data_IF_795792261793
#
_entry.id   IF_795792261793
#
_cell.length_a   1.000
_cell.length_b   1.000
_cell.length_c   1.000
_cell.angle_alpha   90.00
_cell.angle_beta   90.00
_cell.angle_gamma   90.00
#
_symmetry.space_group_name_H-M   'P 1'
#
loop_
_entity.id
_entity.type
_entity.pdbx_description
1 polymer ?
#
# COMPACT_ATOMS: atom_id res chain seq x y z
N UNK A 1 15.43 -15.36 -26.85
CA UNK A 1 14.07 -16.02 -26.90
C UNK A 1 13.69 -17.17 -26.51
N UNK A 2 14.22 -17.21 -25.56
CA UNK A 2 13.84 -18.33 -24.52
C UNK A 2 13.45 -18.67 -23.00
N UNK A 3 13.04 -17.02 -22.83
CA UNK A 3 12.15 -16.74 -21.62
C UNK A 3 10.66 -16.83 -21.78
N UNK A 4 10.14 -16.45 -22.69
CA UNK A 4 8.26 -16.25 -22.98
C UNK A 4 7.96 -17.83 -22.95
N UNK A 5 8.88 -18.99 -23.54
CA UNK A 5 8.85 -20.60 -23.62
C UNK A 5 8.11 -20.96 -22.11
N UNK A 6 8.82 -20.94 -20.82
CA UNK A 6 8.60 -21.55 -19.71
C UNK A 6 7.56 -20.64 -18.75
N UNK A 7 7.10 -19.41 -18.92
CA UNK A 7 5.63 -18.42 -18.68
C UNK A 7 4.83 -19.04 -19.30
N UNK A 8 4.88 -19.43 -20.45
CA UNK A 8 3.53 -19.68 -21.36
C UNK A 8 2.64 -20.81 -21.27
N UNK A 9 3.53 -21.83 -20.04
CA UNK A 9 3.00 -23.28 -20.36
C UNK A 9 2.57 -23.14 -19.35
N UNK A 10 2.43 -22.10 -18.18
CA UNK A 10 1.89 -22.62 -17.21
C UNK A 10 -0.01 -21.95 -17.10
N UNK A 11 0.77 -20.83 -18.14
CA UNK A 11 -0.59 -19.95 -17.80
C UNK A 11 -1.50 -20.50 -18.93
N UNK A 12 -0.94 -21.51 -20.01
CA UNK A 12 -2.07 -22.03 -21.05
C UNK A 12 -2.92 -22.98 -20.56
N UNK A 13 -2.53 -23.86 -18.99
CA UNK A 13 -3.53 -24.42 -18.56
C UNK A 13 -4.62 -23.95 -17.53
N UNK A 14 -4.66 -22.68 -17.46
CA UNK A 14 -5.87 -22.13 -16.65
C UNK A 14 -6.75 -22.22 -17.94
N UNK A 15 -7.88 -23.58 -17.12
CA UNK A 15 -9.24 -23.36 -17.63
C UNK A 15 -9.69 -22.29 -17.68
N UNK A 16 -10.38 -21.81 -18.61
CA UNK A 16 -11.26 -20.34 -19.21
C UNK A 16 -12.30 -20.22 -17.78
N UNK A 17 -11.85 -19.71 -16.83
CA UNK A 17 -13.14 -20.12 -15.45
C UNK A 17 -13.60 -18.95 -15.84
N UNK A 18 -15.14 -19.23 -15.89
CA UNK A 18 -16.16 -18.57 -16.33
C UNK A 18 -16.49 -17.20 -15.01
N UNK A 19 -16.62 -16.08 -15.61
CA UNK A 19 -16.67 -15.34 -14.98
C UNK A 19 -18.04 -15.33 -13.62
N UNK A 20 -18.99 -16.13 -13.84
CA UNK A 20 -19.77 -16.25 -12.92
C UNK A 20 -19.64 -17.17 -11.96
N UNK A 21 -18.36 -18.04 -12.25
CA UNK A 21 -17.98 -18.86 -11.51
C UNK A 21 -16.91 -18.07 -10.15
N UNK A 22 -16.19 -16.96 -10.94
CA UNK A 22 -15.57 -16.05 -10.46
C UNK A 22 -16.04 -14.75 -9.37
N UNK A 23 -17.44 -14.71 -9.43
CA UNK A 23 -18.40 -13.44 -9.44
C UNK A 23 -18.87 -14.43 -7.89
N UNK A 24 -19.35 -15.37 -8.13
CA UNK A 24 -19.39 -16.48 -6.90
C UNK A 24 -18.44 -16.40 -5.65
N UNK A 25 -17.72 -17.33 -6.45
CA UNK A 25 -16.06 -17.32 -5.23
C UNK A 25 -16.02 -15.64 -4.49
N UNK A 26 -15.95 -14.50 -5.24
CA UNK A 26 -15.55 -13.98 -4.58
C UNK A 26 -16.94 -13.17 -3.82
N UNK A 27 -18.45 -13.01 -4.11
CA UNK A 27 -19.34 -13.00 -3.45
C UNK A 27 -19.62 -13.54 -2.37
N UNK A 28 -19.14 -15.08 -2.27
CA UNK A 28 -19.31 -15.26 -1.01
C UNK A 28 -18.27 -15.62 -0.08
N UNK A 29 -16.90 -14.92 -0.14
CA UNK A 29 -15.73 -14.51 0.32
C UNK A 29 -16.13 -13.46 1.75
N UNK A 30 -16.25 -13.49 2.64
CA UNK A 30 -16.55 -12.69 4.23
C UNK A 30 -15.33 -11.82 3.73
N UNK A 31 -14.59 -12.21 3.93
CA UNK A 31 -13.02 -11.45 3.98
C UNK A 31 -12.45 -10.66 2.72
N UNK A 32 -13.63 -10.89 1.50
CA UNK A 32 -13.32 -9.60 0.50
C UNK A 32 -14.35 -8.56 0.69
N UNK A 33 -15.25 -9.12 1.26
CA UNK A 33 -16.56 -7.92 1.68
C UNK A 33 -15.85 -7.00 2.44
N UNK A 34 -14.91 -7.39 3.46
CA UNK A 34 -14.56 -6.55 4.59
C UNK A 34 -13.54 -5.67 4.09
N UNK A 35 -12.61 -6.31 3.19
CA UNK A 35 -11.16 -5.38 2.49
C UNK A 35 -11.94 -4.24 1.20
N UNK A 36 -13.31 -4.33 0.43
CA UNK A 36 -13.79 -3.71 -0.48
C UNK A 36 -14.57 -3.08 0.56
N UNK A 37 -15.46 -3.02 1.32
CA UNK A 37 -16.03 -1.94 2.32
C UNK A 37 -15.02 -1.05 3.03
N UNK A 38 -13.94 -1.84 3.20
CA UNK A 38 -13.12 -0.92 4.25
C UNK A 38 -12.29 0.21 3.07
N UNK A 39 -11.74 -0.48 1.88
CA UNK A 39 -11.64 0.64 0.95
C UNK A 39 -12.28 2.08 0.40
N UNK A 40 -13.81 0.96 0.25
CA UNK A 40 -14.79 2.58 -0.47
C UNK A 40 -15.04 3.28 0.81
N UNK A 41 -15.15 3.32 1.93
CA UNK A 41 -14.88 3.84 3.41
C UNK A 41 -13.91 4.84 3.06
N UNK A 42 -12.78 4.36 3.25
CA UNK A 42 -11.10 5.19 2.81
C UNK A 42 -11.39 6.10 1.78
N UNK A 43 -11.93 5.61 0.66
CA UNK A 43 -11.76 6.47 -0.40
C UNK A 43 -12.63 7.37 -0.68
N UNK A 44 -13.97 7.54 -0.25
CA UNK A 44 -15.12 7.87 0.18
C UNK A 44 -14.78 8.87 1.19
N UNK A 45 -14.49 9.10 2.10
CA UNK A 45 -14.22 9.72 3.31
C UNK A 45 -12.94 10.79 3.17
N UNK A 46 -11.89 10.07 2.35
CA UNK A 46 -10.89 10.80 1.62
C UNK A 46 -11.09 12.19 0.62
N UNK A 47 -12.42 11.34 -0.39
CA UNK A 47 -13.42 12.09 -1.25
C UNK A 47 -13.68 13.29 -0.53
N UNK A 48 -14.18 13.20 0.70
CA UNK A 48 -15.07 14.15 1.10
C UNK A 48 -13.80 15.66 1.87
N UNK A 49 -12.83 15.11 2.69
CA UNK A 49 -12.33 15.60 2.94
C UNK A 49 -11.64 16.79 2.01
N UNK A 50 -11.00 16.47 0.77
CA UNK A 50 -10.44 16.91 -0.07
C UNK A 50 -11.37 17.99 -0.66
N UNK A 51 -12.73 17.85 -1.25
CA UNK A 51 -14.21 18.68 -1.07
C UNK A 51 -14.16 19.82 -0.15
N UNK A 52 -14.18 19.27 1.16
CA UNK A 52 -14.37 20.64 1.92
C UNK A 52 -13.93 21.17 2.80
N UNK A 53 -12.28 20.52 1.93
CA UNK A 53 -11.07 21.78 2.91
C UNK A 53 -11.27 22.83 2.56
N UNK A 54 -11.47 23.23 1.25
CA UNK A 54 -11.57 25.00 0.98
C UNK A 54 -12.98 25.55 1.92
N UNK A 55 -13.84 25.34 2.20
CA UNK A 55 -14.91 25.95 2.99
C UNK A 55 -14.60 25.57 4.27
N UNK A 56 -14.31 24.59 4.71
CA UNK A 56 -13.53 24.38 5.96
C UNK A 56 -12.75 25.57 6.63
N UNK A 57 -11.75 25.56 5.81
CA UNK A 57 -11.15 26.61 5.89
C UNK A 57 -11.47 27.72 5.48
N UNK A 58 -12.31 28.51 5.02
CA UNK A 58 -13.04 29.63 4.40
C UNK A 58 -13.81 29.99 5.83
N UNK A 59 -14.46 28.95 6.41
CA UNK A 59 -15.52 29.62 7.45
C UNK A 59 -14.88 30.06 9.20
N UNK A 60 -13.56 28.97 9.08
CA UNK A 60 -13.26 28.69 10.51
C UNK A 60 -12.12 30.24 10.46
N UNK A 61 -11.43 30.21 9.41
CA UNK A 61 -10.13 31.00 9.42
C UNK A 61 -9.82 32.16 8.34
N UNK A 62 -11.06 32.43 7.62
CA UNK A 62 -11.01 33.81 6.67
C UNK A 62 -10.79 35.11 8.01
N UNK A 63 -10.25 36.21 6.70
CA UNK A 63 -10.25 37.28 7.71
C UNK A 63 -8.81 37.04 8.92
N UNK A 64 -8.31 36.24 9.39
CA UNK A 64 -7.26 35.70 10.59
C UNK A 64 -6.05 36.22 9.76
N UNK A 65 -5.08 36.18 10.44
CA UNK A 65 -3.69 36.20 10.24
C UNK A 65 -3.06 35.53 9.29
N UNK A 66 -3.37 33.97 9.57
CA UNK A 66 -2.70 33.20 9.08
C UNK A 66 -3.43 32.67 7.82
N UNK A 67 -4.99 32.64 7.93
CA UNK A 67 -5.63 32.31 7.07
C UNK A 67 -5.72 32.96 5.81
N UNK A 68 -5.49 34.89 5.90
CA UNK A 68 -5.54 35.39 4.48
C UNK A 68 -6.99 36.23 4.23
N UNK A 69 -7.79 36.55 3.42
CA UNK A 69 -8.93 37.02 3.20
C UNK A 69 -10.32 35.61 2.65
N UNK A 70 -9.90 34.78 2.61
CA UNK A 70 -10.24 33.91 2.29
C UNK A 70 -10.23 32.18 2.37
N UNK A 71 -9.39 32.49 3.75
CA UNK A 71 -8.86 30.69 4.31
C UNK A 71 -7.41 30.37 3.57
N UNK A 72 -7.40 30.49 3.00
CA UNK A 72 -6.15 29.96 1.52
C UNK A 72 -4.95 29.64 2.41
N UNK A 73 -4.83 30.39 3.09
CA UNK A 73 -3.43 30.45 3.85
C UNK A 73 -3.13 29.37 4.70
N UNK A 74 -4.14 29.28 5.56
CA UNK A 74 -4.88 27.84 6.86
C UNK A 74 -4.90 26.71 6.41
N UNK A 75 -5.69 26.52 4.50
CA UNK A 75 -5.24 25.24 4.10
C UNK A 75 -4.11 25.40 3.59
N UNK A 76 -3.51 25.98 3.15
CA UNK A 76 -1.92 25.35 2.98
C UNK A 76 -1.15 25.17 4.08
N UNK A 77 -1.43 25.73 4.98
CA UNK A 77 -0.48 25.23 6.40
C UNK A 77 -1.64 23.79 6.66
N UNK A 78 -2.59 23.44 6.26
CA UNK A 78 -3.19 21.92 6.95
C UNK A 78 -3.14 21.09 6.51
N UNK A 79 -2.82 21.28 4.80
CA UNK A 79 -2.27 20.08 3.72
C UNK A 79 -0.58 19.75 4.20
N UNK A 80 0.10 20.97 4.17
CA UNK A 80 1.67 20.59 4.27
C UNK A 80 2.00 19.64 5.83
N UNK A 81 0.84 20.16 6.86
CA UNK A 81 1.08 19.47 8.01
C UNK A 81 0.64 17.94 7.89
N UNK A 82 -0.28 17.78 6.97
CA UNK A 82 -1.18 16.43 7.03
C UNK A 82 -0.39 15.96 5.93
N UNK A 83 0.46 16.32 5.09
CA UNK A 83 1.59 15.69 3.93
C UNK A 83 3.07 15.27 4.76
N UNK A 84 3.48 16.23 5.64
CA UNK A 84 4.54 15.49 5.82
C UNK A 84 4.69 14.10 6.89
N UNK A 85 3.85 14.10 8.05
CA UNK A 85 3.56 13.01 8.86
C UNK A 85 3.39 11.80 7.98
N UNK A 86 2.59 12.08 7.16
CA UNK A 86 2.17 10.74 6.15
C UNK A 86 2.79 10.27 5.70
N UNK A 87 4.15 11.23 4.44
CA UNK A 87 5.23 10.95 4.31
C UNK A 87 5.67 10.09 4.96
N UNK A 88 6.15 10.31 6.04
CA UNK A 88 6.95 9.57 6.79
C UNK A 88 6.41 8.42 7.89
N UNK A 89 5.04 8.35 8.13
CA UNK A 89 4.92 7.02 8.16
C UNK A 89 4.89 6.05 6.94
N UNK A 90 4.60 6.19 6.09
CA UNK A 90 4.62 5.50 4.62
C UNK A 90 6.02 4.66 4.79
N UNK A 91 7.07 5.51 4.91
CA UNK A 91 8.33 5.24 4.46
C UNK A 91 8.66 4.07 5.64
N UNK A 92 7.86 4.13 6.66
CA UNK A 92 8.63 3.37 8.32
C UNK A 92 7.09 1.85 7.85
N UNK A 93 6.37 2.08 6.91
CA UNK A 93 5.26 1.12 7.40
C UNK A 93 5.46 -0.61 7.09
N UNK A 94 6.63 -0.70 6.25
CA UNK A 94 6.55 -2.07 5.75
C UNK A 94 7.40 -2.73 7.05
N UNK A 95 8.52 -1.92 7.72
CA UNK A 95 9.04 -2.60 8.58
C UNK A 95 8.10 -2.45 9.92
N UNK A 96 7.12 -2.06 9.88
CA UNK A 96 5.70 -2.03 11.22
C UNK A 96 5.19 -3.61 10.62
N UNK A 97 4.77 -3.16 9.12
CA UNK A 97 3.64 -4.77 8.93
C UNK A 97 4.53 -6.00 8.84
N UNK A 98 5.67 -5.82 8.47
CA UNK A 98 6.47 -7.11 8.77
C UNK A 98 7.10 -7.53 10.45
N UNK A 99 6.65 -6.53 11.36
CA UNK A 99 6.92 -7.31 12.49
C UNK A 99 5.24 -7.30 13.23
N UNK A 100 5.17 -6.40 12.76
CA UNK A 100 3.08 -6.80 13.80
C UNK A 100 2.44 -7.01 13.10
N UNK A 101 2.01 -7.66 11.64
CA UNK A 101 1.62 -7.77 10.73
C UNK A 101 0.39 -6.68 9.96
N UNK A 102 0.39 -6.95 9.13
CA UNK A 102 -0.31 -5.87 8.15
C UNK A 102 -2.08 -5.04 8.96
N UNK A 103 -2.95 -6.38 9.56
CA UNK A 103 -4.04 -6.35 10.32
C UNK A 103 -3.76 -4.77 11.60
N UNK A 104 -2.44 -5.48 12.43
CA UNK A 104 -2.61 -4.21 13.69
C UNK A 104 -2.09 -3.20 12.73
N UNK A 105 -1.35 -3.02 11.85
CA UNK A 105 -0.55 -1.66 12.03
C UNK A 105 -1.85 -1.31 11.26
N UNK A 106 -2.91 -1.33 10.43
CA UNK A 106 -3.97 -0.75 9.86
C UNK A 106 -4.87 -0.44 11.01
N UNK A 107 -4.88 -1.36 12.08
CA UNK A 107 -5.68 -1.12 13.15
C UNK A 107 -5.55 0.15 14.11
N UNK A 108 -4.84 0.06 14.38
CA UNK A 108 -3.65 0.53 15.43
C UNK A 108 -3.61 2.25 14.65
N UNK A 109 -3.44 2.28 12.89
CA UNK A 109 -3.01 3.40 11.98
C UNK A 109 -4.92 4.06 12.49
N UNK A 110 -5.73 3.29 11.95
CA UNK A 110 -7.00 4.05 12.13
C UNK A 110 -7.74 4.54 13.40
N UNK A 111 -7.10 3.79 14.92
CA UNK A 111 -7.42 4.37 15.99
C UNK A 111 -6.48 5.45 16.08
N UNK A 112 -5.28 6.02 15.53
CA UNK A 112 -4.64 6.84 15.77
C UNK A 112 -5.21 8.01 14.90
N UNK A 113 -6.34 7.66 13.77
CA UNK A 113 -6.67 8.68 12.94
C UNK A 113 -8.09 9.13 13.52
N UNK A 114 -8.65 8.28 13.90
CA UNK A 114 -9.84 8.78 14.91
C UNK A 114 -9.53 9.66 15.93
N UNK A 115 -8.14 9.38 16.83
CA UNK A 115 -8.14 9.99 18.02
C UNK A 115 -8.19 12.04 17.33
N UNK A 116 -6.92 11.75 16.06
CA UNK A 116 -6.66 12.87 15.37
C UNK A 116 -7.93 13.72 15.30
N UNK A 117 -8.76 13.03 14.47
CA UNK A 117 -10.23 13.71 13.91
C UNK A 117 -10.93 13.90 14.96
N UNK A 118 -11.04 13.54 16.53
CA UNK A 118 -11.90 13.97 17.59
C UNK A 118 -11.13 15.58 18.01
N UNK A 119 -9.51 14.80 17.85
CA UNK A 119 -8.96 16.30 18.56
C UNK A 119 -8.92 17.64 17.79
N UNK A 120 -9.09 17.33 16.07
CA UNK A 120 -9.65 18.58 15.30
C UNK A 120 -11.06 19.11 15.39
N UNK A 121 -11.78 17.93 15.77
CA UNK A 121 -13.40 18.40 15.56
C UNK A 121 -13.83 18.94 17.30
N UNK A 122 -12.59 18.86 18.26
CA UNK A 122 -12.79 19.36 19.30
C UNK A 122 -12.86 21.11 19.27
N UNK A 123 -11.79 21.34 18.50
CA UNK A 123 -10.75 22.75 18.51
C UNK A 123 -11.49 23.00 16.98
N UNK A 124 -12.41 23.26 16.47
CA UNK A 124 -12.40 23.38 15.09
C UNK A 124 -12.27 25.15 14.42
N UNK A 125 -11.67 25.85 15.41
CA UNK A 125 -11.52 27.51 15.24
C UNK A 125 -9.65 27.64 15.96
N UNK A 126 -9.33 26.30 15.82
CA UNK A 126 -8.04 26.50 16.42
C UNK A 126 -7.09 25.87 15.65
N UNK A 127 -6.58 26.65 14.86
CA UNK A 127 -5.59 26.33 13.64
C UNK A 127 -4.19 25.38 14.03
N UNK A 128 -4.19 25.44 15.17
CA UNK A 128 -2.84 24.79 15.98
C UNK A 128 -3.42 23.57 16.51
N UNK A 129 -5.01 23.13 16.89
CA UNK A 129 -5.95 22.11 17.40
C UNK A 129 -6.33 21.32 16.01
N UNK A 130 -6.42 22.11 14.99
CA UNK A 130 -6.85 21.47 13.61
C UNK A 130 -5.72 20.84 12.96
N UNK A 131 -4.67 21.71 13.25
CA UNK A 131 -3.30 21.54 12.30
C UNK A 131 -2.69 20.21 12.88
N UNK A 132 -2.17 19.88 14.21
CA UNK A 132 -1.99 18.47 15.11
C UNK A 132 -2.82 17.42 14.91
N UNK A 133 -4.30 17.74 14.92
CA UNK A 133 -5.67 16.84 14.46
C UNK A 133 -5.63 15.86 13.13
N UNK A 134 -5.35 16.47 12.21
CA UNK A 134 -5.13 16.78 10.89
C UNK A 134 -3.57 15.77 10.61
N UNK A 135 -2.17 16.54 11.69
CA UNK A 135 -1.47 15.77 11.32
C UNK A 135 -1.17 14.18 11.92
N UNK A 136 -2.17 14.18 13.34
CA UNK A 136 -2.22 12.48 14.00
C UNK A 136 -3.06 11.97 12.80
N UNK A 137 -4.28 12.35 12.39
CA UNK A 137 -5.21 11.76 11.24
C UNK A 137 -4.69 11.33 9.97
N UNK A 138 -3.51 11.89 9.25
CA UNK A 138 -2.52 12.15 8.44
C UNK A 138 -1.92 10.58 8.73
N UNK A 139 -1.13 10.48 9.81
CA UNK A 139 -0.21 10.07 10.17
C UNK A 139 -1.03 8.28 10.51
N UNK A 140 -1.66 8.61 11.03
CA UNK A 140 -2.67 7.54 11.33
C UNK A 140 -3.40 6.66 10.12
N UNK A 141 -3.63 7.50 9.03
CA UNK A 141 -4.18 6.96 7.76
C UNK A 141 -3.39 5.82 6.85
N UNK A 142 -1.96 6.49 6.86
CA UNK A 142 -0.87 5.94 5.75
C UNK A 142 -1.00 4.38 5.94
N UNK A 143 -1.19 3.74 6.90
CA UNK A 143 -1.27 2.05 7.07
C UNK A 143 -2.36 2.06 5.91
N UNK A 144 -3.46 2.23 5.77
CA UNK A 144 -4.31 1.94 5.55
C UNK A 144 -4.46 2.29 3.84
N UNK A 145 -3.66 3.90 3.47
CA UNK A 145 -3.29 4.34 2.10
C UNK A 145 -2.47 3.12 1.67
N UNK A 146 -1.26 2.70 1.95
CA UNK A 146 -0.31 2.05 1.70
C UNK A 146 -0.18 0.46 1.44
N UNK A 147 -1.38 -0.11 2.44
CA UNK A 147 -1.33 -1.28 2.21
C UNK A 147 -2.38 -2.14 1.75
N UNK A 148 -3.32 -1.02 1.43
CA UNK A 148 -4.51 -1.84 1.12
C UNK A 148 -4.67 -2.66 -0.05
N UNK A 149 -3.79 -2.73 -1.12
CA UNK A 149 -3.42 -4.15 -2.14
C UNK A 149 -2.92 -4.89 -1.86
N UNK A 150 -1.93 -4.83 -0.82
CA UNK A 150 -1.40 -5.97 -0.23
C UNK A 150 -2.78 -7.12 0.42
N UNK A 151 -3.72 -5.95 1.36
CA UNK A 151 -4.68 -6.33 2.27
C UNK A 151 -5.43 -7.15 0.94
N UNK A 152 -5.42 -6.98 -0.29
CA UNK A 152 -6.43 -7.54 -1.60
C UNK A 152 -5.68 -8.45 -1.63
N UNK A 153 -4.64 -8.78 -2.01
CA UNK A 153 -3.95 -10.15 -2.15
C UNK A 153 -3.79 -10.87 -1.31
N UNK A 154 -3.81 -10.54 -0.06
CA UNK A 154 -3.84 -11.71 1.07
C UNK A 154 -5.77 -12.52 0.90
N UNK A 155 -6.22 -11.60 0.47
CA UNK A 155 -7.89 -12.15 0.58
C UNK A 155 -8.06 -12.69 -0.73
N UNK A 156 -7.08 -12.25 -2.32
CA UNK A 156 -7.60 -13.06 -3.01
C UNK A 156 -6.49 -14.59 -3.43
N UNK A 157 -5.40 -14.50 -2.33
CA UNK A 157 -5.00 -15.81 -2.21
C UNK A 157 -5.70 -16.79 -1.50
N UNK A 158 -5.88 -16.03 -0.59
CA UNK A 158 -6.85 -17.13 0.55
C UNK A 158 -8.21 -17.70 -0.33
N UNK A 159 -8.86 -16.89 -1.39
CA UNK A 159 -9.70 -17.26 -2.47
C UNK A 159 -8.80 -18.34 -3.37
N UNK A 160 -8.19 -18.61 -3.86
CA UNK A 160 -7.09 -19.03 -4.47
C UNK A 160 -7.10 -20.08 -3.46
N UNK A 161 -6.81 -20.58 -2.67
CA UNK A 161 -6.46 -21.48 -1.87
C UNK A 161 -7.95 -22.37 -1.60
N UNK A 162 -8.68 -21.75 -1.87
CA UNK A 162 -10.09 -22.52 -1.58
C UNK A 162 -10.57 -22.86 -2.89
N UNK A 163 -10.74 -22.22 -3.80
CA UNK A 163 -11.45 -22.42 -5.07
C UNK A 163 -10.49 -23.13 -5.87
N UNK A 164 -9.04 -22.98 -6.06
CA UNK A 164 -8.60 -23.77 -7.18
C UNK A 164 -7.83 -22.41 -8.05
N UNK A 165 -8.27 -21.75 -8.12
CA UNK A 165 -8.29 -20.38 -8.99
C UNK A 165 -8.44 -19.31 -8.05
N UNK A 166 -7.48 -18.02 -9.20
CA UNK A 166 -7.52 -16.44 -8.93
C UNK A 166 -8.42 -15.64 -9.41
N UNK A 167 -8.82 -14.57 -8.52
CA UNK A 167 -9.89 -14.15 -9.00
C UNK A 167 -9.42 -12.17 -8.95
N UNK A 168 -8.20 -12.06 -10.01
CA UNK A 168 -7.48 -10.72 -10.01
C UNK A 168 -7.81 -9.91 -10.85
N UNK A 169 -8.55 -10.21 -12.09
CA UNK A 169 -8.90 -9.65 -12.54
C UNK A 169 -10.63 -8.64 -12.27
N UNK A 170 -11.23 -9.61 -11.60
CA UNK A 170 -12.15 -9.62 -11.73
C UNK A 170 -12.28 -8.11 -10.30
N UNK A 171 -11.93 -8.44 -9.08
CA UNK A 171 -11.31 -7.50 -8.02
C UNK A 171 -10.72 -6.80 -8.19
N UNK A 172 -9.55 -6.26 -9.09
CA UNK A 172 -8.89 -5.15 -9.82
C UNK A 172 -10.10 -4.20 -10.75
N UNK A 173 -10.78 -4.75 -11.31
CA UNK A 173 -11.70 -3.63 -11.91
C UNK A 173 -12.92 -3.47 -11.03
N UNK A 174 -13.40 -3.97 -10.01
CA UNK A 174 -14.32 -3.37 -9.23
C UNK A 174 -13.86 -2.50 -8.31
N UNK A 175 -12.33 -2.84 -7.66
CA UNK A 175 -11.07 -2.10 -6.86
C UNK A 175 -11.19 -0.21 -7.93
N UNK A 176 -11.04 -0.73 -8.86
CA UNK A 176 -10.57 0.44 -9.92
C UNK A 176 -12.02 1.39 -10.37
N UNK A 177 -12.91 0.51 -9.87
CA UNK A 177 -14.51 1.06 -10.61
C UNK A 177 -15.06 2.26 -9.08
N UNK A 178 -14.63 1.06 -8.10
CA UNK A 178 -14.60 2.18 -6.93
C UNK A 178 -14.26 3.32 -6.91
N UNK A 179 -12.62 3.23 -7.11
CA UNK A 179 -11.74 4.46 -7.12
C UNK A 179 -12.49 5.40 -7.88
N UNK A 180 -12.69 5.42 -9.36
CA UNK A 180 -13.50 6.30 -10.07
C UNK A 180 -14.76 6.68 -9.65
N UNK A 181 -15.51 6.02 -8.85
CA UNK A 181 -16.96 6.53 -8.13
C UNK A 181 -16.79 7.45 -7.30
N UNK A 182 -15.62 7.27 -6.12
CA UNK A 182 -15.66 7.80 -4.73
C UNK A 182 -15.75 9.36 -4.77
N UNK A 183 -15.31 9.94 -5.38
CA UNK A 183 -15.40 11.63 -5.77
C UNK A 183 -16.72 11.74 -6.55
N UNK A 184 -17.16 11.02 -7.57
CA UNK A 184 -18.63 11.46 -7.74
C UNK A 184 -19.93 11.31 -6.82
N UNK A 185 -19.47 10.12 -6.18
CA UNK A 185 -20.43 10.20 -5.08
C UNK A 185 -20.61 11.16 -3.71
N UNK A 186 -18.91 11.25 -3.50
CA UNK A 186 -18.84 12.19 -2.06
C UNK A 186 -19.61 13.72 -2.88
N UNK A 187 -19.27 14.01 -4.15
CA UNK A 187 -19.90 15.11 -4.41
C UNK A 187 -21.61 15.27 -4.24
N UNK A 188 -21.96 14.50 -4.55
CA UNK A 188 -23.34 14.22 -4.61
C UNK A 188 -23.98 14.25 -3.06
N UNK A 189 -22.86 13.63 -2.47
CA UNK A 189 -24.16 13.52 -0.89
C UNK A 189 -23.40 14.74 -0.01
N UNK A 190 -21.92 15.46 -1.08
CA UNK A 190 -21.64 16.52 -0.08
C UNK A 190 -22.80 17.73 -0.17
N UNK A 191 -23.14 18.06 -1.82
CA UNK A 191 -24.40 19.09 -2.08
C UNK A 191 -25.57 18.67 -1.77
N UNK A 192 -25.80 17.27 -1.03
CA UNK A 192 -27.08 17.29 -0.33
C UNK A 192 -27.13 17.46 0.60
N UNK A 193 -26.29 17.85 1.56
CA UNK A 193 -25.96 17.79 2.94
C UNK A 193 -25.51 19.58 2.90
N UNK A 194 -25.00 19.75 1.74
CA UNK A 194 -25.24 21.77 2.03
C UNK A 194 -26.12 22.45 1.74
N UNK A 195 -27.01 21.60 0.77
CA UNK A 195 -28.37 22.38 0.97
C UNK A 195 -29.37 22.26 1.96
N UNK A 196 -29.41 21.67 3.23
CA UNK A 196 -29.90 21.03 4.57
C UNK A 196 -29.82 22.31 5.65
N UNK A 197 -29.34 23.62 5.00
CA UNK A 197 -29.45 24.84 5.97
C UNK A 197 -28.24 25.36 6.34
N UNK A 198 -27.28 24.92 7.23
CA UNK A 198 -26.05 25.43 7.92
C UNK A 198 -24.71 25.18 7.65
N UNK A 199 -24.68 25.64 6.08
CA UNK A 199 -23.18 25.57 5.74
C UNK A 199 -22.24 25.47 6.66
N UNK A 200 -21.69 26.14 7.30
CA UNK A 200 -20.79 25.98 8.54
C UNK A 200 -21.01 24.69 8.92
N UNK A 201 -21.43 24.36 9.90
CA UNK A 201 -21.82 23.03 10.65
C UNK A 201 -21.51 21.94 9.34
N UNK A 202 -22.51 22.03 8.25
CA UNK A 202 -22.03 20.79 6.64
C UNK A 202 -20.95 20.52 6.21
N UNK A 203 -20.01 21.86 6.45
CA UNK A 203 -18.32 22.10 6.33
C UNK A 203 -17.50 21.21 6.65
N UNK A 204 -17.97 21.87 8.65
CA UNK A 204 -17.35 20.84 9.66
C UNK A 204 -17.40 19.80 9.79
N UNK A 205 -18.59 19.32 9.19
CA UNK A 205 -19.44 17.30 9.64
C UNK A 205 -18.41 16.88 8.37
N UNK A 206 -18.56 17.60 6.78
CA UNK A 206 -17.84 17.24 5.64
C UNK A 206 -16.16 16.81 6.09
N UNK A 207 -15.54 17.60 6.43
CA UNK A 207 -14.07 17.67 6.28
C UNK A 207 -13.70 16.75 7.85
N UNK A 208 -14.50 16.99 9.53
CA UNK A 208 -13.83 16.81 10.23
C UNK A 208 -14.27 15.04 10.56
N UNK A 209 -15.39 15.35 10.65
CA UNK A 209 -16.41 14.34 11.62
C UNK A 209 -16.67 12.62 10.22
N UNK A 210 -16.71 12.96 9.00
CA UNK A 210 -16.72 12.06 8.23
C UNK A 210 -15.86 11.02 7.81
N UNK A 211 -14.45 11.57 7.93
CA UNK A 211 -13.31 11.05 7.59
C UNK A 211 -13.39 10.19 8.90
N UNK A 212 -13.49 10.99 10.28
CA UNK A 212 -13.15 10.18 11.46
C UNK A 212 -14.18 8.99 11.70
N UNK A 213 -15.27 9.44 11.71
CA UNK A 213 -16.28 7.85 11.49
C UNK A 213 -16.25 6.60 10.63
N UNK A 214 -15.62 7.18 9.39
CA UNK A 214 -15.38 6.12 8.62
C UNK A 214 -13.82 5.82 8.94
N UNK A 215 -12.91 6.12 9.65
CA UNK A 215 -11.92 5.20 10.22
C UNK A 215 -12.02 4.60 11.30
N UNK A 216 -13.25 4.95 11.79
CA UNK A 216 -13.63 4.41 13.41
C UNK A 216 -14.44 2.98 12.91
N UNK A 217 -15.21 3.21 11.84
CA UNK A 217 -15.84 1.44 10.92
C UNK A 217 -14.60 0.86 10.70
N UNK A 218 -13.80 1.71 9.79
CA UNK A 218 -12.56 0.95 9.47
C UNK A 218 -11.83 -0.05 10.87
N UNK A 219 -11.74 0.68 11.73
CA UNK A 219 -10.92 -0.20 12.95
C UNK A 219 -11.40 -1.26 13.21
N UNK A 220 -13.18 -0.96 13.47
CA UNK A 220 -14.01 -2.09 13.79
C UNK A 220 -13.95 -3.33 12.43
N UNK A 221 -13.55 -2.67 11.16
CA UNK A 221 -13.44 -3.95 9.92
C UNK A 221 -11.94 -4.66 10.10
N UNK A 222 -11.11 -3.88 10.78
CA UNK A 222 -9.94 -4.68 10.60
C UNK A 222 -10.14 -5.30 11.98
N UNK A 223 -10.72 -5.39 13.05
CA UNK A 223 -10.96 -6.44 14.23
C UNK A 223 -11.30 -7.71 13.51
N UNK A 224 -12.43 -7.45 12.80
CA UNK A 224 -13.13 -8.80 11.78
C UNK A 224 -12.13 -9.57 10.88
N UNK A 225 -10.95 -8.39 10.41
CA UNK A 225 -10.09 -8.91 9.63
C UNK A 225 -9.18 -9.90 9.75
N UNK A 226 -9.27 -11.13 9.89
CA UNK A 226 -8.39 -12.45 10.53
C UNK A 226 -7.61 -13.29 9.10
N UNK A 227 -7.62 -12.31 8.11
CA UNK A 227 -7.38 -13.46 6.79
C UNK A 227 -5.97 -13.68 6.72
N UNK A 228 -4.82 -12.62 7.66
CA UNK A 228 -3.34 -13.44 8.06
C UNK A 228 -3.37 -14.61 8.25
N UNK A 229 -4.41 -15.43 9.84
CA UNK A 229 -3.89 -16.57 10.47
C UNK A 229 -3.80 -17.56 9.40
N UNK A 230 -4.65 -17.39 8.00
CA UNK A 230 -4.53 -18.40 6.84
C UNK A 230 -3.30 -18.18 5.83
N UNK A 231 -2.60 -17.06 6.01
CA UNK A 231 -1.38 -16.98 4.97
C UNK A 231 -0.90 -18.15 4.51
N UNK A 232 0.32 -19.18 5.91
CA UNK A 232 1.06 -19.53 5.76
C UNK A 232 0.38 -20.93 4.81
N UNK A 233 -0.84 -21.56 5.61
CA UNK A 233 -1.55 -22.45 5.18
C UNK A 233 -2.01 -22.52 4.05
N UNK A 234 -2.26 -21.11 3.54
CA UNK A 234 -3.05 -20.98 2.14
C UNK A 234 -1.89 -20.82 1.13
N UNK A 235 -0.86 -20.30 1.59
CA UNK A 235 0.21 -20.68 0.50
C UNK A 235 0.91 -21.68 0.11
N UNK A 236 0.89 -22.97 1.07
CA UNK A 236 1.46 -23.92 1.32
C UNK A 236 0.30 -24.76 0.03
N UNK A 237 -1.25 -24.54 0.65
CA UNK A 237 -2.12 -25.24 -0.82
C UNK A 237 -1.81 -25.02 -2.05
N UNK A 238 -1.35 -23.73 -2.21
CA UNK A 238 -1.65 -22.81 -3.71
C UNK A 238 -0.16 -23.45 -4.24
N UNK A 239 0.54 -23.58 -3.18
CA UNK A 239 2.47 -24.29 -3.70
C UNK A 239 1.79 -26.07 -4.09
N UNK A 240 1.38 -26.32 -3.21
CA UNK A 240 1.21 -27.88 -3.26
C UNK A 240 0.31 -28.30 -4.84
N UNK A 241 -0.75 -27.01 -4.80
CA UNK A 241 -1.50 -27.78 -6.29
C UNK A 241 -0.53 -27.42 -7.31
N UNK A 242 -0.10 -26.36 -7.18
CA UNK A 242 1.32 -25.26 -8.51
C UNK A 242 1.74 -27.03 -8.69
N UNK A 243 2.81 -27.46 -7.67
CA UNK A 243 3.22 -28.70 -8.00
C UNK A 243 2.92 -29.84 -8.42
N UNK A 244 1.49 -29.96 -8.06
CA UNK A 244 0.52 -31.14 -8.89
C UNK A 244 0.60 -31.13 -10.07
N UNK A 245 0.45 -29.51 -10.46
CA UNK A 245 -0.21 -29.27 -11.98
C UNK A 245 1.33 -29.21 -12.99
N UNK A 246 2.30 -28.95 -12.20
CA UNK A 246 3.16 -28.39 -13.25
C UNK A 246 4.14 -30.80 -12.95
N UNK A 247 3.68 -31.28 -12.49
CA UNK A 247 3.71 -32.57 -12.52
C UNK A 247 2.63 -33.05 -13.78
N UNK A 248 1.80 -33.05 -13.23
CA UNK A 248 0.65 -33.89 -14.44
C UNK A 248 0.60 -33.12 -15.93
N UNK A 249 1.27 -32.18 -16.16
CA UNK A 249 2.18 -31.66 -17.30
C UNK A 249 2.79 -31.90 -17.66
N UNK A 250 3.93 -32.79 -17.21
CA UNK A 250 5.19 -32.83 -17.60
C UNK A 250 6.64 -31.92 -17.56
N UNK A 251 6.06 -31.33 -16.93
CA UNK A 251 7.10 -29.40 -16.55
C UNK A 251 7.83 -29.59 -15.53
N UNK A 252 8.98 -29.73 -15.28
CA UNK A 252 9.69 -29.16 -14.15
C UNK A 252 9.27 -28.80 -13.61
N UNK A 253 8.85 -28.61 -12.03
CA UNK A 253 8.75 -27.99 -11.44
C UNK A 253 9.87 -27.03 -10.17
N UNK A 254 9.74 -25.70 -10.16
CA UNK A 254 10.83 -24.93 -9.71
C UNK A 254 10.26 -23.94 -8.53
N UNK A 255 10.40 -24.26 -7.47
CA UNK A 255 9.67 -23.24 -6.58
C UNK A 255 10.11 -21.81 -6.53
N UNK A 256 8.93 -21.45 -6.08
CA UNK A 256 8.77 -19.53 -6.53
C UNK A 256 10.44 -19.30 -5.79
N UNK A 257 10.73 -19.57 -4.68
CA UNK A 257 11.75 -19.16 -3.65
C UNK A 257 12.81 -19.47 -4.64
N UNK A 258 13.14 -20.66 -5.31
CA UNK A 258 14.28 -20.99 -6.26
C UNK A 258 14.28 -20.21 -8.05
N UNK A 259 13.00 -19.62 -7.93
CA UNK A 259 13.02 -18.91 -9.14
C UNK A 259 13.44 -17.11 -8.77
N UNK A 260 12.98 -16.95 -7.52
CA UNK A 260 13.37 -15.43 -7.23
C UNK A 260 14.93 -15.40 -6.91
N UNK A 261 15.90 -16.51 -6.63
CA UNK A 261 16.88 -17.15 -6.52
C UNK A 261 18.03 -16.76 -8.04
N UNK A 262 17.31 -17.65 -8.74
CA UNK A 262 17.66 -17.51 -10.21
C UNK A 262 17.72 -16.61 -10.83
N UNK A 263 16.63 -15.47 -10.67
CA UNK A 263 16.27 -14.36 -11.46
C UNK A 263 17.30 -13.16 -10.58
N UNK A 264 17.27 -13.13 -9.18
CA UNK A 264 18.35 -12.32 -8.44
C UNK A 264 20.06 -12.79 -9.18
N UNK A 265 20.04 -13.95 -9.16
CA UNK A 265 21.33 -14.34 -9.44
C UNK A 265 21.68 -13.74 -10.87
N UNK A 266 21.03 -13.75 -12.05
CA UNK A 266 21.06 -13.08 -13.22
C UNK A 266 20.89 -11.84 -13.25
N UNK A 267 19.82 -10.82 -12.54
CA UNK A 267 20.16 -9.66 -12.56
C UNK A 267 21.33 -8.85 -12.28
N UNK A 268 21.59 -9.68 -11.20
CA UNK A 268 23.25 -9.45 -10.56
C UNK A 268 24.44 -10.23 -11.59
N UNK A 269 24.24 -10.80 -12.55
CA UNK A 269 25.26 -10.92 -13.62
C UNK A 269 25.05 -10.22 -14.77
N UNK A 270 23.99 -9.63 -14.82
CA UNK A 270 24.05 -8.31 -15.74
C UNK A 270 24.71 -7.47 -15.49
N UNK A 271 24.06 -7.17 -13.97
CA UNK A 271 25.05 -5.85 -13.52
C UNK A 271 25.77 -5.81 -13.36
N UNK A 272 26.65 -6.88 -13.29
CA UNK A 272 28.04 -6.90 -13.23
C UNK A 272 28.51 -6.82 -14.61
N UNK A 273 28.63 -7.36 -15.65
CA UNK A 273 28.34 -7.38 -17.26
C UNK A 273 28.26 -5.86 -17.59
N UNK A 274 27.65 -4.99 -17.50
CA UNK A 274 26.82 -3.83 -17.62
C UNK A 274 28.02 -3.10 -17.01
N UNK A 275 28.42 -2.99 -15.54
CA UNK A 275 29.97 -2.59 -15.22
C UNK A 275 31.32 -2.71 -15.46
N UNK A 276 31.26 -3.99 -15.76
CA UNK A 276 32.73 -4.09 -16.43
C UNK A 276 32.78 -3.61 -17.96
N UNK A 277 31.57 -3.58 -18.26
CA UNK A 277 31.52 -2.95 -19.86
C UNK A 277 31.61 -1.12 -19.65
N UNK A 278 30.89 -0.54 -18.55
CA UNK A 278 31.16 1.20 -18.33
C UNK A 278 32.74 1.22 -17.57
N UNK A 279 33.28 0.02 -17.18
CA UNK A 279 34.46 0.16 -16.85
C UNK A 279 35.59 0.52 -17.97
N UNK A 280 35.51 -0.92 -18.79
CA UNK A 280 36.31 -0.55 -20.36
C UNK A 280 36.43 0.49 -21.07
N UNK A 281 35.05 0.84 -21.01
CA UNK A 281 35.17 2.19 -21.63
C UNK A 281 35.60 3.44 -21.18
N UNK A 282 35.61 3.52 -19.63
CA UNK A 282 36.63 4.33 -18.43
C UNK A 282 37.84 4.27 -18.54
N UNK A 283 38.17 3.11 -18.99
CA UNK A 283 39.90 2.64 -18.64
C UNK A 283 40.21 2.95 -20.37
N UNK A 284 39.26 3.01 -21.48
CA UNK A 284 39.94 3.45 -22.99
C UNK A 284 40.00 4.79 -22.87
N UNK A 285 39.30 5.82 -22.41
CA UNK A 285 38.87 7.03 -22.66
C UNK A 285 40.10 7.82 -21.21
N UNK A 286 40.51 6.96 -20.65
CA UNK A 286 41.47 7.23 -19.59
C UNK A 286 43.28 7.08 -19.99
N UNK A 287 43.40 5.72 -20.67
CA UNK A 287 44.62 5.01 -20.82
C UNK A 287 45.04 4.03 -19.95
N UNK A 288 44.19 3.60 -19.23
CA UNK A 288 44.17 2.52 -17.91
C UNK A 288 44.01 1.51 -18.18
N UNK A 289 44.68 0.51 -17.50
CA UNK A 289 44.66 -0.93 -17.45
C UNK A 289 43.10 -1.40 -17.08
N UNK A 290 42.83 -2.12 -17.64
CA UNK A 290 41.45 -2.58 -16.98
C UNK A 290 41.34 -3.78 -16.07
N UNK A 291 42.48 -4.99 -16.43
CA UNK A 291 42.58 -5.66 -15.56
C UNK A 291 43.24 -5.21 -14.16
N UNK A 292 44.12 -4.34 -14.23
CA UNK A 292 44.64 -3.67 -12.82
C UNK A 292 43.28 -3.12 -12.27
N UNK A 293 42.69 -2.08 -12.66
CA UNK A 293 41.43 -1.65 -12.09
C UNK A 293 40.22 -2.69 -11.47
N UNK A 294 39.89 -3.90 -12.20
CA UNK A 294 38.79 -4.96 -11.96
C UNK A 294 39.72 -5.76 -10.53
N UNK A 295 41.14 -6.01 -10.54
CA UNK A 295 41.23 -6.53 -9.61
C UNK A 295 41.08 -5.60 -8.43
N UNK A 296 41.56 -4.09 -8.34
CA UNK A 296 41.45 -3.15 -7.18
C UNK A 296 39.70 -3.21 -6.62
N UNK A 297 38.86 -3.36 -8.19
CA UNK A 297 37.37 -3.53 -7.36
C UNK A 297 37.18 -4.59 -6.49
N UNK A 298 37.55 -5.64 -7.32
CA UNK A 298 37.25 -7.44 -6.66
C UNK A 298 38.38 -7.05 -5.17
N UNK A 299 39.18 -6.82 -4.65
CA UNK A 299 39.88 -6.83 -3.52
C UNK A 299 39.13 -5.85 -2.63
N UNK A 300 38.91 -4.92 -3.19
CA UNK A 300 37.74 -3.93 -2.14
C UNK A 300 36.42 -4.60 -1.96
N UNK A 301 35.62 -5.42 -3.12
CA UNK A 301 34.25 -5.96 -2.44
C UNK A 301 34.65 -7.34 -1.20
N UNK A 302 36.38 -8.29 -1.75
CA UNK A 302 36.33 -9.31 -1.19
C UNK A 302 36.44 -8.56 0.69
N UNK A 303 37.03 -7.29 0.73
CA UNK A 303 37.12 -6.61 2.27
C UNK A 303 35.89 -6.50 2.50
N UNK A 304 34.78 -5.53 1.90
CA UNK A 304 33.58 -5.36 2.61
C UNK A 304 33.08 -6.48 2.80
N UNK A 305 32.99 -7.63 2.10
CA UNK A 305 32.53 -9.30 2.28
C UNK A 305 32.69 -9.59 3.74
N UNK A 306 34.20 -9.49 3.72
CA UNK A 306 35.19 -9.82 5.23
C UNK A 306 33.97 -9.10 6.21
N UNK A 307 34.50 -7.65 6.27
CA UNK A 307 33.83 -6.76 7.36
C UNK A 307 32.63 -7.48 7.68
N UNK A 308 31.60 -7.17 6.54
CA UNK A 308 29.91 -7.67 6.75
C UNK A 308 30.03 -8.88 7.56
N UNK A 309 30.79 -10.11 7.19
CA UNK A 309 30.36 -11.49 7.80
C UNK A 309 31.03 -10.93 9.04
N UNK A 310 32.29 -10.46 9.67
CA UNK A 310 32.50 -10.21 11.23
C UNK A 310 31.21 -9.63 11.78
N UNK A 311 30.79 -8.41 10.97
CA UNK A 311 29.67 -7.72 11.63
C UNK A 311 28.46 -8.75 11.73
N UNK A 312 28.21 -9.64 10.87
CA UNK A 312 26.86 -10.69 11.35
C UNK A 312 27.44 -12.05 12.07
N UNK A 313 28.86 -12.24 12.54
CA UNK A 313 28.72 -12.68 13.52
C UNK A 313 29.05 -12.49 14.95
N UNK A 314 29.48 -11.07 14.91
CA UNK A 314 29.54 -10.69 16.31
C UNK A 314 27.44 -10.27 16.75
N UNK A 315 26.89 -9.81 15.84
CA UNK A 315 25.37 -9.64 15.95
C UNK A 315 24.64 -11.04 16.45
N UNK A 316 25.61 -12.64 16.34
CA UNK A 316 25.15 -13.71 16.17
C UNK A 316 25.46 -14.05 17.43
N UNK A 317 26.07 -13.18 18.40
CA UNK A 317 26.99 -13.80 19.46
C UNK A 317 26.64 -12.67 20.91
N UNK A 318 25.68 -11.97 20.43
CA UNK A 318 24.72 -10.89 21.22
C UNK A 318 23.63 -11.57 21.28
#
# INVERSE_FOLDING_TARGET
MTEEATNSGLESTNKKISVKQQLKAVVTEKYWWLVIIFYLLFQVSGAFKNLSITYFCSDHFAGTAIGGADGSGAMTIINVLGAIPMAIAMAFIWILSAKFGKRIVCLVGCLIAVGGGVLAGIFPDNIYGVGIGVALKSFGSAPACYMILALIADVLDHIEAKNGYRCDGLTMSIYSSLMAASTPVATGIFNAISKGGALETANTISYIWIETVAYAICAVIMIFFVVERYLESDKEKILERQKAEAIAAGIDWISPEEKLRMEEEEADRVAEEARKEELRTKCLKKGLDFEAEEAKYQTRMAEKRRIAEEKAKRKLKK
#
